data_IF_214747784097
#
_entry.id   IF_214747784097
#
_cell.length_a   1.000
_cell.length_b   1.000
_cell.length_c   1.000
_cell.angle_alpha   90.00
_cell.angle_beta   90.00
_cell.angle_gamma   90.00
#
_symmetry.space_group_name_H-M   'P 1'
#
loop_
_entity.id
_entity.type
_entity.pdbx_description
1 polymer ?
#
# COMPACT_ATOMS: atom_id res chain seq x y z
N UNK A 1 -43.91 8.15 10.03
CA UNK A 1 -42.50 8.40 11.25
C UNK A 1 -42.12 9.70 12.00
N UNK A 2 -42.80 10.90 10.56
CA UNK A 2 -42.78 11.93 11.86
C UNK A 2 -41.61 12.72 11.66
N UNK A 3 -40.49 12.15 11.60
CA UNK A 3 -39.09 13.08 11.26
C UNK A 3 -38.54 13.21 10.11
N UNK A 4 -38.54 14.80 10.00
CA UNK A 4 -37.99 15.55 8.85
C UNK A 4 -36.38 15.03 9.00
N UNK A 5 -36.11 14.00 7.78
CA UNK A 5 -34.33 13.96 7.03
C UNK A 5 -33.58 14.65 6.31
N UNK A 6 -32.72 15.26 6.92
CA UNK A 6 -31.55 15.95 5.20
C UNK A 6 -30.96 14.82 5.19
N UNK A 7 -30.75 15.12 3.75
CA UNK A 7 -29.96 13.89 3.05
C UNK A 7 -28.84 14.56 2.39
N UNK A 8 -27.68 14.61 2.97
CA UNK A 8 -26.21 15.21 2.33
C UNK A 8 -25.42 13.85 1.26
N UNK A 9 -24.82 14.26 0.82
CA UNK A 9 -24.25 13.48 -0.57
C UNK A 9 -22.87 13.61 -0.15
N UNK A 10 -21.44 12.31 0.94
CA UNK A 10 -20.11 12.36 0.37
C UNK A 10 -19.62 13.55 0.66
N UNK A 11 -19.07 14.20 0.16
CA UNK A 11 -17.86 15.98 0.28
C UNK A 11 -18.56 16.74 0.73
N UNK A 12 -20.20 17.03 0.71
CA UNK A 12 -21.23 17.79 1.33
C UNK A 12 -20.74 17.83 2.86
N UNK A 13 -20.22 17.02 3.41
CA UNK A 13 -20.15 17.22 4.87
C UNK A 13 -18.48 17.58 4.92
N UNK A 14 -17.68 17.60 3.92
CA UNK A 14 -16.02 18.42 4.21
C UNK A 14 -16.56 19.64 3.87
N UNK A 15 -17.41 20.54 4.05
CA UNK A 15 -17.18 21.97 3.63
C UNK A 15 -17.42 22.63 4.85
N UNK A 16 -17.23 22.08 6.01
CA UNK A 16 -17.51 22.45 7.50
C UNK A 16 -16.34 23.63 7.25
N UNK A 17 -16.91 24.63 7.88
CA UNK A 17 -15.32 25.89 7.42
C UNK A 17 -15.42 26.00 9.66
N UNK A 18 -16.15 25.88 10.22
CA UNK A 18 -15.90 25.66 11.47
C UNK A 18 -15.10 24.21 11.80
N UNK A 19 -14.77 23.32 11.10
CA UNK A 19 -14.04 22.53 11.43
C UNK A 19 -12.42 22.12 10.60
N UNK A 20 -12.75 22.61 9.76
CA UNK A 20 -11.52 22.83 8.57
C UNK A 20 -10.82 23.90 8.07
N UNK A 21 -11.29 25.16 9.25
CA UNK A 21 -10.62 26.86 9.04
C UNK A 21 -11.08 27.28 7.25
N UNK A 22 -11.61 26.82 6.64
CA UNK A 22 -11.82 27.12 5.33
C UNK A 22 -13.19 26.25 4.64
N UNK A 23 -13.70 26.77 3.65
CA UNK A 23 -14.50 26.27 2.53
C UNK A 23 -14.33 25.75 1.16
N UNK A 24 -14.78 24.94 0.94
CA UNK A 24 -14.51 24.85 -0.39
C UNK A 24 -15.42 25.19 -1.18
N UNK A 25 -16.66 25.57 -1.05
CA UNK A 25 -17.84 26.07 -2.17
C UNK A 25 -18.28 26.50 -0.72
N UNK A 26 -19.31 27.70 -1.46
CA UNK A 26 -19.73 29.35 -0.96
C UNK A 26 -20.70 28.83 0.05
N UNK A 27 -21.47 27.31 -0.06
CA UNK A 27 -22.48 27.10 0.60
C UNK A 27 -22.41 25.99 1.53
N UNK A 28 -22.24 25.62 2.56
CA UNK A 28 -22.36 24.65 3.62
C UNK A 28 -23.70 23.37 3.40
N UNK A 29 -23.66 22.01 2.66
CA UNK A 29 -25.09 21.46 2.68
C UNK A 29 -25.72 21.26 3.95
N UNK A 30 -24.64 21.06 4.85
CA UNK A 30 -25.50 20.47 6.41
C UNK A 30 -25.93 21.31 6.65
N UNK A 31 -25.23 22.66 6.82
CA UNK A 31 -25.99 24.23 7.61
C UNK A 31 -27.56 24.35 6.85
N UNK A 32 -27.30 23.85 5.73
CA UNK A 32 -28.71 24.42 4.17
C UNK A 32 -29.74 23.32 4.96
N UNK A 33 -29.71 22.33 5.14
CA UNK A 33 -30.69 20.83 4.89
C UNK A 33 -31.21 21.69 6.55
N UNK A 34 -30.15 21.44 7.62
CA UNK A 34 -30.44 21.69 8.73
C UNK A 34 -31.63 22.85 9.18
N UNK A 35 -31.19 24.15 8.21
CA UNK A 35 -31.95 24.91 8.38
C UNK A 35 -33.04 25.13 7.91
N UNK A 36 -33.24 23.97 6.69
CA UNK A 36 -34.63 23.68 6.04
C UNK A 36 -35.49 22.88 7.09
N UNK A 37 -35.36 22.51 8.70
CA UNK A 37 -35.83 21.72 9.82
C UNK A 37 -35.77 20.62 9.44
N UNK A 38 -34.16 19.98 9.24
CA UNK A 38 -33.83 18.18 9.28
C UNK A 38 -33.49 18.07 10.51
N UNK A 39 -34.01 16.85 11.12
CA UNK A 39 -34.31 16.69 12.90
C UNK A 39 -33.16 15.40 12.91
N UNK A 40 -32.48 14.77 11.77
CA UNK A 40 -31.98 14.04 11.90
C UNK A 40 -31.08 14.22 10.13
N UNK A 41 -29.33 14.11 9.94
CA UNK A 41 -29.07 14.27 8.90
C UNK A 41 -28.51 12.91 8.33
N UNK A 42 -28.51 12.38 7.57
CA UNK A 42 -27.63 11.35 6.96
C UNK A 42 -26.86 11.66 6.07
N UNK A 43 -25.42 11.45 6.01
CA UNK A 43 -24.91 11.17 5.04
C UNK A 43 -24.06 9.77 3.71
N UNK A 44 -24.52 9.64 3.14
CA UNK A 44 -23.85 8.84 1.92
C UNK A 44 -22.79 8.94 1.38
N UNK A 45 -22.06 8.44 1.58
CA UNK A 45 -20.62 8.19 1.41
C UNK A 45 -19.85 7.42 0.46
N UNK A 46 -18.95 7.57 -0.74
CA UNK A 46 -17.79 6.48 -1.31
C UNK A 46 -16.64 7.09 -0.65
N UNK A 47 -16.00 7.47 0.62
CA UNK A 47 -14.95 8.05 1.34
C UNK A 47 -13.51 7.21 1.24
N UNK A 48 -12.45 7.00 0.70
CA UNK A 48 -11.68 6.04 0.78
C UNK A 48 -11.01 6.03 1.78
N UNK A 49 -10.87 4.93 2.53
CA UNK A 49 -9.61 4.78 3.67
C UNK A 49 -8.69 5.38 2.96
N UNK A 50 -7.89 5.89 3.95
CA UNK A 50 -6.27 6.01 4.17
C UNK A 50 -5.56 6.19 5.72
N UNK A 51 -4.41 6.08 5.83
CA UNK A 51 -3.83 6.29 7.54
C UNK A 51 -4.86 7.78 7.93
N UNK A 52 -5.76 7.54 9.24
CA UNK A 52 -6.02 8.53 10.26
C UNK A 52 -7.50 9.02 9.85
N UNK A 53 -7.78 8.37 8.56
CA UNK A 53 -9.16 8.28 7.78
C UNK A 53 -10.54 8.72 8.83
N UNK A 54 -10.34 7.10 9.47
CA UNK A 54 -11.22 6.71 10.45
C UNK A 54 -11.50 8.11 11.25
N UNK A 55 -10.70 8.25 12.04
CA UNK A 55 -10.88 9.36 13.05
C UNK A 55 -11.04 10.34 13.04
N UNK A 56 -10.45 10.93 11.69
CA UNK A 56 -10.97 12.23 11.28
C UNK A 56 -12.65 12.12 11.00
N UNK A 57 -13.31 11.06 10.14
CA UNK A 57 -14.29 11.41 9.70
C UNK A 57 -15.06 11.37 11.07
N UNK A 58 -15.05 10.35 12.09
CA UNK A 58 -15.78 10.61 13.29
C UNK A 58 -15.24 12.11 13.96
N UNK A 59 -14.27 12.73 13.89
CA UNK A 59 -14.26 14.16 14.57
C UNK A 59 -15.33 14.61 13.69
N UNK A 60 -15.15 14.47 11.95
CA UNK A 60 -15.93 16.16 11.53
C UNK A 60 -17.17 16.00 12.11
N UNK A 61 -18.04 14.49 12.08
CA UNK A 61 -19.55 14.16 11.85
C UNK A 61 -20.17 14.84 13.33
N UNK A 62 -18.96 14.65 14.61
CA UNK A 62 -19.50 14.33 15.56
C UNK A 62 -19.44 16.11 16.09
N UNK A 63 -18.22 16.87 15.27
CA UNK A 63 -18.33 18.56 15.56
C UNK A 63 -19.49 19.12 14.86
N UNK A 64 -19.91 18.16 13.36
CA UNK A 64 -21.23 19.07 12.65
C UNK A 64 -22.37 18.67 13.75
N UNK A 65 -22.29 17.75 13.77
CA UNK A 65 -23.86 17.09 15.04
C UNK A 65 -23.83 17.83 16.37
N UNK A 66 -22.72 18.40 16.83
CA UNK A 66 -22.57 19.64 18.12
C UNK A 66 -22.84 20.78 17.65
N UNK A 67 -22.79 21.25 16.62
CA UNK A 67 -22.36 22.65 16.09
C UNK A 67 -24.38 22.74 15.80
N UNK A 68 -24.77 22.08 14.77
CA UNK A 68 -26.54 22.16 14.53
C UNK A 68 -27.37 21.24 15.48
N UNK A 69 -27.15 20.78 16.56
CA UNK A 69 -27.77 20.40 17.58
C UNK A 69 -28.51 19.41 17.34
N UNK A 70 -28.28 18.21 16.31
CA UNK A 70 -29.20 17.13 15.25
C UNK A 70 -28.33 16.13 15.11
N UNK A 71 -28.45 14.69 15.02
CA UNK A 71 -28.19 13.51 15.00
C UNK A 71 -27.60 13.53 13.75
N UNK A 72 -26.30 12.94 13.41
CA UNK A 72 -25.70 12.60 12.50
C UNK A 72 -25.86 11.37 12.10
N UNK A 73 -25.99 10.67 10.69
CA UNK A 73 -25.88 9.38 10.64
C UNK A 73 -25.25 9.36 9.13
N UNK A 74 -23.13 8.30 9.43
CA UNK A 74 -22.45 8.98 8.15
C UNK A 74 -22.64 6.92 7.85
N UNK A 75 -23.06 6.98 6.24
CA UNK A 75 -23.21 5.50 5.84
C UNK A 75 -22.05 5.46 4.60
N UNK A 76 -20.90 4.74 4.66
CA UNK A 76 -20.05 4.77 3.82
C UNK A 76 -19.89 3.47 3.27
N UNK A 77 -19.34 3.47 1.60
CA UNK A 77 -19.17 2.36 0.68
C UNK A 77 -18.20 1.70 1.76
N UNK A 78 -18.47 0.23 1.44
CA UNK A 78 -17.55 -1.22 1.33
C UNK A 78 -16.56 -1.63 0.19
N UNK A 79 -15.43 -1.82 0.20
CA UNK A 79 -15.36 -2.37 -0.96
C UNK A 79 -13.56 -1.78 -2.41
N UNK A 80 -13.23 -2.01 -2.77
CA UNK A 80 -11.99 -1.69 -3.41
C UNK A 80 -12.30 -1.07 -5.09
N UNK A 81 -11.69 -0.19 -5.59
CA UNK A 81 -11.52 0.26 -7.24
C UNK A 81 -10.12 0.55 -7.07
N UNK A 82 -9.50 0.09 -7.79
CA UNK A 82 -8.04 0.05 -8.18
C UNK A 82 -6.95 0.24 -6.90
N UNK A 83 -6.90 1.80 -6.68
CA UNK A 83 -6.28 2.07 -5.77
C UNK A 83 -7.01 2.65 -4.70
N UNK A 84 -8.08 2.67 -4.92
CA UNK A 84 -8.93 2.96 -3.50
C UNK A 84 -9.40 2.20 -3.27
N UNK A 85 -9.20 1.67 -1.43
CA UNK A 85 -9.77 1.38 -1.05
C UNK A 85 -11.31 1.75 0.42
N UNK A 86 -12.16 1.65 -0.12
CA UNK A 86 -13.22 1.95 0.62
C UNK A 86 -13.48 1.05 2.05
N UNK A 87 -13.79 1.31 3.40
CA UNK A 87 -13.47 0.90 4.50
C UNK A 87 -14.62 0.96 5.43
N UNK A 88 -15.83 1.22 4.96
CA UNK A 88 -16.69 1.41 5.61
C UNK A 88 -17.02 2.16 6.56
N UNK A 89 -16.81 1.46 7.76
CA UNK A 89 -16.91 2.35 8.60
C UNK A 89 -18.37 3.38 9.18
N UNK A 90 -18.64 3.36 8.80
CA UNK A 90 -20.29 3.58 9.38
C UNK A 90 -20.95 3.80 10.17
N UNK A 91 -21.26 5.00 11.20
CA UNK A 91 -21.36 5.44 12.04
C UNK A 91 -22.57 6.31 12.26
N UNK A 92 -23.46 6.52 13.96
CA UNK A 92 -24.22 7.45 14.00
C UNK A 92 -23.81 8.01 15.17
N UNK A 93 -23.70 9.76 15.19
CA UNK A 93 -22.93 10.67 15.91
C UNK A 93 -24.23 11.54 16.96
N UNK A 94 -23.98 12.22 17.69
CA UNK A 94 -24.23 13.18 18.45
C UNK A 94 -23.43 14.00 18.74
N UNK A 95 -23.92 15.46 19.71
CA UNK A 95 -22.67 16.33 20.07
C UNK A 95 -22.00 15.20 20.97
N UNK A 96 -22.55 14.31 21.90
CA UNK A 96 -21.84 14.09 22.84
C UNK A 96 -20.88 12.45 22.39
N UNK A 97 -21.31 12.10 21.41
CA UNK A 97 -20.46 10.57 20.68
C UNK A 97 -21.08 9.95 20.13
N UNK A 98 -20.61 8.77 19.41
CA UNK A 98 -21.13 7.80 18.57
C UNK A 98 -22.12 6.97 19.17
N UNK A 99 -23.27 6.52 18.44
CA UNK A 99 -23.55 5.05 18.66
C UNK A 99 -23.29 3.52 18.84
N UNK A 100 -22.63 3.73 18.02
CA UNK A 100 -21.95 2.20 17.83
C UNK A 100 -20.72 2.45 17.32
N UNK A 101 -19.96 1.62 17.45
CA UNK A 101 -18.72 1.48 16.93
C UNK A 101 -18.40 0.95 15.08
N UNK A 102 -17.51 1.47 14.63
CA UNK A 102 -18.09 0.92 13.21
C UNK A 102 -17.35 -0.22 12.85
N UNK A 103 -17.72 -0.81 12.14
CA UNK A 103 -17.32 -1.80 11.67
C UNK A 103 -16.10 -1.43 10.09
N UNK A 104 -15.10 -2.08 10.01
CA UNK A 104 -14.51 -1.93 8.94
C UNK A 104 -13.88 -2.77 8.24
N UNK A 105 -14.12 -2.71 6.97
CA UNK A 105 -13.48 -3.32 5.42
C UNK A 105 -14.57 -4.70 5.81
N UNK A 106 -15.99 -4.60 6.36
CA UNK A 106 -16.92 -5.43 6.06
C UNK A 106 -18.09 -5.03 5.94
N UNK A 107 -19.21 -5.74 4.63
CA UNK A 107 -20.42 -4.63 5.09
C UNK A 107 -21.12 -5.41 6.35
N UNK A 108 -21.94 -4.28 6.80
CA UNK A 108 -23.06 -4.02 8.36
C UNK A 108 -24.13 -3.46 7.98
N UNK A 109 -25.30 -3.98 8.67
CA UNK A 109 -26.10 -3.64 8.90
C UNK A 109 -26.16 -3.30 10.24
N UNK A 110 -26.10 -2.12 10.88
CA UNK A 110 -26.60 -1.72 12.29
C UNK A 110 -27.79 -1.19 12.29
N UNK A 111 -28.30 -1.85 13.38
CA UNK A 111 -29.94 -0.52 13.86
C UNK A 111 -29.07 0.14 14.60
N UNK A 112 -29.95 1.27 14.73
CA UNK A 112 -29.57 2.50 15.55
C UNK A 112 -30.92 2.87 16.69
N UNK A 113 -30.79 2.74 17.74
CA UNK A 113 -31.94 3.27 18.60
C UNK A 113 -31.65 5.11 18.73
N UNK A 114 -32.71 5.60 18.49
CA UNK A 114 -32.54 7.06 18.50
C UNK A 114 -33.17 7.99 19.79
N UNK A 115 -33.55 6.75 20.50
CA UNK A 115 -34.03 6.94 21.81
C UNK A 115 -32.83 6.34 22.98
N UNK A 116 -32.10 5.62 22.58
CA UNK A 116 -31.30 5.44 23.93
C UNK A 116 -29.81 7.23 23.24
N UNK A 117 -28.79 6.71 24.95
CA UNK A 117 -28.01 7.75 24.32
C UNK A 117 -26.81 7.55 23.92
N UNK A 118 -26.01 8.73 22.63
CA UNK A 118 -25.05 8.11 21.54
C UNK A 118 -23.61 9.12 22.58
N UNK A 119 -23.02 8.60 22.90
CA UNK A 119 -21.98 9.05 23.98
C UNK A 119 -20.59 8.02 24.13
N UNK A 120 -20.80 7.19 23.09
CA UNK A 120 -19.67 6.07 23.30
C UNK A 120 -18.35 7.03 22.19
N UNK A 121 -16.82 6.71 22.65
CA UNK A 121 -15.90 7.10 21.92
C UNK A 121 -15.18 6.33 21.14
N UNK A 122 -15.48 6.69 19.94
CA UNK A 122 -14.20 6.13 18.45
C UNK A 122 -13.18 4.92 18.85
N UNK A 123 -13.35 3.62 19.50
CA UNK A 123 -12.02 3.11 19.01
C UNK A 123 -11.64 2.93 18.29
N UNK A 124 -10.17 3.60 17.80
CA UNK A 124 -9.38 3.07 16.72
C UNK A 124 -8.48 1.88 16.44
N UNK A 125 -9.17 0.95 15.74
CA UNK A 125 -8.36 -0.42 15.45
C UNK A 125 -6.82 0.10 15.37
N UNK A 126 -5.21 -0.76 15.57
CA UNK A 126 -4.09 -0.53 15.32
C UNK A 126 -4.40 -0.25 13.72
N UNK A 127 -3.54 0.15 13.58
CA UNK A 127 -3.16 1.01 12.30
C UNK A 127 -2.59 -0.40 11.42
N UNK A 128 -1.48 -1.35 11.94
CA UNK A 128 -1.06 -2.31 10.72
C UNK A 128 -2.39 -3.47 10.62
N UNK A 129 -3.29 -3.55 11.12
CA UNK A 129 -4.64 -4.08 11.00
C UNK A 129 -5.59 -3.90 10.39
N UNK A 130 -5.67 -2.02 10.39
CA UNK A 130 -6.26 -1.66 8.93
C UNK A 130 -5.73 -1.49 7.79
N UNK A 131 -4.66 -1.58 7.62
CA UNK A 131 -3.33 -1.52 6.56
C UNK A 131 -3.71 -2.95 5.89
N UNK A 132 -3.85 -3.93 6.74
CA UNK A 132 -3.85 -5.25 6.13
C UNK A 132 -4.78 -5.83 6.09
N UNK A 133 -6.06 -5.19 6.30
CA UNK A 133 -7.59 -5.53 6.57
C UNK A 133 -7.78 -4.45 4.51
N UNK A 134 -7.29 -3.52 4.73
CA UNK A 134 -6.94 -2.76 3.26
C UNK A 134 -6.40 -3.47 1.90
N UNK A 135 -5.61 -3.70 2.30
CA UNK A 135 -4.23 -4.83 1.01
C UNK A 135 -5.35 -6.41 0.95
N UNK A 136 -5.82 -6.49 1.77
CA UNK A 136 -6.53 -7.74 1.36
C UNK A 136 -7.55 -7.55 0.69
N UNK A 137 -8.82 -6.72 1.10
CA UNK A 137 -9.79 -6.23 0.22
C UNK A 137 -9.36 -5.71 -1.36
N UNK A 138 -8.13 -4.96 -1.21
CA UNK A 138 -8.04 -4.39 -2.55
C UNK A 138 -7.36 -5.49 -3.31
N UNK A 139 -6.76 -6.50 -2.88
CA UNK A 139 -6.34 -7.85 -3.88
C UNK A 139 -7.35 -8.19 -4.05
N UNK A 140 -8.62 -8.66 -3.59
CA UNK A 140 -9.64 -9.57 -4.07
C UNK A 140 -10.47 -8.79 -4.56
N UNK A 141 -10.57 -7.51 -4.33
CA UNK A 141 -11.37 -6.49 -5.37
C UNK A 141 -10.91 -6.19 -6.82
N UNK A 142 -9.45 -6.25 -6.87
CA UNK A 142 -8.80 -6.20 -8.38
C UNK A 142 -9.00 -6.98 -9.00
N UNK A 143 -8.45 -8.47 -8.52
CA UNK A 143 -8.71 -9.60 -8.88
C UNK A 143 -10.21 -9.81 -9.48
N UNK A 144 -10.66 -9.79 -9.00
CA UNK A 144 -12.14 -10.17 -8.95
C UNK A 144 -12.91 -9.30 -10.06
N UNK A 145 -12.53 -8.35 -10.00
CA UNK A 145 -13.67 -6.73 -10.75
C UNK A 145 -12.83 -7.42 -12.63
N UNK A 146 -11.29 -7.75 -12.35
CA UNK A 146 -11.07 -8.06 -13.86
C UNK A 146 -11.36 -9.32 -14.57
N UNK A 147 -12.01 -10.11 -13.71
CA UNK A 147 -12.64 -11.14 -13.89
C UNK A 147 -11.25 -12.36 -13.81
N UNK A 148 -10.53 -11.83 -13.17
CA UNK A 148 -9.54 -13.24 -12.58
C UNK A 148 -10.02 -13.88 -11.66
N UNK A 149 -9.08 -15.56 -11.59
CA UNK A 149 -9.59 -15.82 -10.39
C UNK A 149 -8.15 -16.27 -9.59
N UNK A 150 -6.82 -16.77 -10.66
CA UNK A 150 -5.50 -16.74 -9.99
C UNK A 150 -5.27 -15.92 -9.75
N UNK A 151 -3.95 -15.71 -9.15
CA UNK A 151 -2.56 -15.19 -9.20
C UNK A 151 -1.27 -15.81 -8.90
N UNK A 152 -0.19 -15.22 -9.50
CA UNK A 152 0.97 -15.34 -9.61
C UNK A 152 1.89 -14.37 -9.44
N UNK A 153 2.86 -14.89 -8.31
CA UNK A 153 4.16 -13.94 -7.88
C UNK A 153 5.36 -14.79 -7.77
N UNK A 154 6.63 -14.06 -8.28
CA UNK A 154 7.81 -14.15 -7.66
C UNK A 154 8.22 -14.54 -6.00
N UNK A 155 8.56 -15.54 -5.22
CA UNK A 155 8.97 -15.92 -4.10
C UNK A 155 10.41 -15.54 -4.23
N UNK A 156 10.85 -14.47 -3.22
CA UNK A 156 12.58 -14.80 -3.81
C UNK A 156 13.08 -15.14 -2.06
N UNK A 157 12.24 -15.74 -0.98
CA UNK A 157 12.57 -15.70 0.39
C UNK A 157 12.80 -14.62 0.78
N UNK A 158 12.53 -13.33 0.71
CA UNK A 158 12.39 -12.23 0.91
C UNK A 158 11.41 -11.69 1.50
N UNK A 159 10.99 -10.86 2.14
CA UNK A 159 10.19 -10.64 3.50
C UNK A 159 9.42 -10.19 2.41
N UNK A 160 9.41 -9.24 1.39
CA UNK A 160 8.19 -8.13 0.20
C UNK A 160 7.52 -9.17 -0.04
N UNK A 161 7.83 -10.25 -0.75
CA UNK A 161 7.19 -11.56 -1.57
C UNK A 161 6.56 -12.50 -0.40
N UNK A 162 6.73 -12.85 0.49
CA UNK A 162 6.56 -13.51 1.43
C UNK A 162 5.45 -12.85 2.26
N UNK A 163 5.15 -11.45 2.47
CA UNK A 163 4.50 -10.76 2.63
C UNK A 163 2.85 -10.59 1.80
N UNK A 164 3.30 -10.19 0.21
CA UNK A 164 2.32 -10.70 -0.97
C UNK A 164 1.80 -11.59 -0.95
N UNK A 165 2.61 -13.07 -0.68
CA UNK A 165 1.93 -14.40 -0.82
C UNK A 165 0.90 -14.17 0.29
N UNK A 166 1.37 -14.24 1.60
CA UNK A 166 0.15 -13.91 2.75
C UNK A 166 -0.75 -13.10 2.58
N UNK A 167 -0.97 -11.99 1.92
CA UNK A 167 -1.82 -11.19 1.84
C UNK A 167 -2.63 -11.60 0.43
N UNK A 168 -1.98 -12.06 -0.58
CA UNK A 168 -3.05 -12.93 -1.39
C UNK A 168 -3.86 -14.04 -1.02
N UNK A 169 -3.14 -14.78 -0.54
CA UNK A 169 -3.87 -16.09 0.33
C UNK A 169 -4.88 -15.40 1.19
N UNK A 170 -4.99 -14.52 2.13
CA UNK A 170 -6.19 -14.20 2.62
C UNK A 170 -7.09 -13.74 2.33
N UNK A 171 -6.87 -13.02 0.91
CA UNK A 171 -7.70 -12.01 -0.36
C UNK A 171 -8.73 -13.48 -0.96
N UNK A 172 -7.41 -14.82 -1.68
CA UNK A 172 -8.27 -15.44 -2.96
C UNK A 172 -8.19 -16.97 -2.07
N UNK A 173 -7.71 -17.24 -1.16
CA UNK A 173 -7.88 -18.96 -0.53
C UNK A 173 -6.19 -19.33 -0.96
N UNK A 174 -5.82 -20.20 -0.78
CA UNK A 174 -4.28 -21.02 -1.14
C UNK A 174 -3.99 -21.67 -2.42
N UNK A 175 -5.31 -22.01 -2.57
CA UNK A 175 -5.70 -22.51 -4.24
C UNK A 175 -5.53 -21.61 -5.11
N UNK A 176 -5.94 -20.52 -4.88
CA UNK A 176 -5.58 -19.62 -6.13
C UNK A 176 -4.39 -18.53 -5.98
N UNK A 177 -3.51 -18.65 -5.16
CA UNK A 177 -2.54 -18.21 -5.33
C UNK A 177 -0.77 -19.19 -5.66
N UNK A 178 -0.19 -18.82 -6.77
CA UNK A 178 1.12 -19.67 -7.06
C UNK A 178 2.49 -19.02 -6.76
N UNK A 179 3.33 -19.55 -6.37
CA UNK A 179 4.45 -18.96 -5.99
C UNK A 179 5.46 -19.71 -6.95
N UNK A 180 6.40 -18.73 -7.57
CA UNK A 180 7.45 -19.18 -8.80
C UNK A 180 8.92 -18.41 -8.21
N UNK A 181 9.77 -19.22 -7.71
CA UNK A 181 11.14 -19.56 -7.20
C UNK A 181 11.62 -19.74 -8.24
N UNK A 182 12.75 -17.98 -8.48
CA UNK A 182 13.66 -17.93 -10.09
C UNK A 182 15.13 -18.15 -9.42
N UNK A 183 15.71 -18.74 -8.52
CA UNK A 183 17.44 -18.48 -7.99
C UNK A 183 18.37 -18.23 -9.53
N UNK A 184 18.98 -16.90 -8.77
CA UNK A 184 20.48 -17.59 -10.07
C UNK A 184 21.39 -17.98 -9.85
N UNK A 185 22.47 -17.80 -10.18
CA UNK A 185 24.08 -18.19 -9.40
C UNK A 185 24.48 -17.33 -8.32
N UNK A 186 23.82 -16.35 -7.94
CA UNK A 186 23.85 -15.55 -6.75
C UNK A 186 23.16 -15.70 -5.32
N UNK A 187 21.85 -16.42 -6.09
CA UNK A 187 20.92 -16.70 -5.18
C UNK A 187 21.28 -17.96 -3.83
N UNK A 188 20.99 -17.12 -2.59
CA UNK A 188 21.51 -18.13 -1.32
C UNK A 188 20.54 -19.91 -1.67
N UNK A 189 21.20 -20.67 -0.75
CA UNK A 189 20.86 -22.04 -0.69
C UNK A 189 19.08 -21.57 0.21
N UNK A 190 19.08 -20.62 1.49
CA UNK A 190 18.38 -20.12 2.46
C UNK A 190 17.09 -19.60 1.70
N UNK A 191 17.71 -18.58 0.56
CA UNK A 191 16.80 -17.89 0.03
C UNK A 191 15.54 -18.56 -0.93
N UNK A 192 15.92 -19.82 -1.23
CA UNK A 192 15.03 -20.94 -1.98
C UNK A 192 14.29 -21.64 -0.86
N UNK A 193 15.11 -21.89 0.43
CA UNK A 193 14.66 -22.86 1.79
C UNK A 193 13.19 -21.95 1.65
N UNK A 194 13.44 -20.44 2.64
CA UNK A 194 12.70 -19.89 2.89
C UNK A 194 11.17 -19.65 2.17
N UNK A 195 11.81 -19.72 0.71
CA UNK A 195 10.61 -19.23 -0.25
C UNK A 195 9.38 -20.88 -0.36
N UNK A 196 9.98 -21.94 -0.12
CA UNK A 196 9.73 -23.01 -0.29
C UNK A 196 8.77 -23.10 1.57
N UNK A 197 9.34 -22.83 2.58
CA UNK A 197 9.29 -23.08 3.72
C UNK A 197 7.59 -22.09 3.63
N UNK A 198 7.81 -21.12 3.56
CA UNK A 198 6.43 -19.76 3.26
C UNK A 198 5.22 -20.59 1.96
N UNK A 199 6.04 -21.46 0.90
CA UNK A 199 5.01 -21.90 0.20
C UNK A 199 4.29 -23.13 1.09
N UNK A 200 4.50 -24.09 1.75
CA UNK A 200 4.48 -24.92 2.87
C UNK A 200 3.56 -24.40 3.68
N UNK A 201 4.17 -23.56 4.68
CA UNK A 201 3.25 -22.88 5.15
C UNK A 201 1.71 -22.29 4.94
N UNK A 202 2.10 -21.42 3.82
CA UNK A 202 0.87 -21.03 3.20
C UNK A 202 -0.42 -22.11 2.49
N UNK A 203 0.26 -23.28 2.42
CA UNK A 203 -0.45 -24.46 0.91
C UNK A 203 -0.75 -23.76 -0.30
N UNK A 204 0.42 -23.34 -0.48
CA UNK A 204 0.35 -22.39 -2.20
C UNK A 204 1.36 -23.18 -2.75
N UNK A 205 1.07 -23.80 -4.48
CA UNK A 205 1.60 -24.45 -5.24
C UNK A 205 2.68 -23.79 -5.50
N UNK A 206 3.78 -24.26 -5.58
CA UNK A 206 5.40 -24.28 -5.89
C UNK A 206 6.04 -24.29 -6.94
N UNK A 207 6.59 -23.56 -7.60
CA UNK A 207 7.63 -23.84 -8.80
C UNK A 207 9.06 -23.57 -8.91
N UNK A 208 9.81 -23.85 -8.74
CA UNK A 208 11.28 -23.56 -8.91
C UNK A 208 11.76 -23.55 -10.48
N UNK A 209 11.78 -22.57 -10.58
CA UNK A 209 12.31 -22.47 -11.93
C UNK A 209 14.04 -21.40 -12.32
N UNK A 210 14.88 -21.68 -11.98
CA UNK A 210 16.24 -21.70 -12.10
C UNK A 210 16.20 -20.83 -13.39
N UNK A 211 17.46 -19.75 -13.09
CA UNK A 211 17.41 -18.88 -14.40
C UNK A 211 18.93 -18.70 -14.66
N UNK A 212 19.71 -19.82 -14.08
CA UNK A 212 20.72 -20.08 -15.14
C UNK A 212 21.64 -20.27 -16.14
N UNK A 213 20.19 -20.87 -16.74
CA UNK A 213 20.01 -20.88 -18.71
C UNK A 213 19.83 -19.71 -19.33
N UNK A 214 19.00 -19.29 -18.73
CA UNK A 214 18.83 -17.70 -19.18
C UNK A 214 19.62 -17.00 -18.98
N UNK A 215 20.27 -16.57 -18.20
CA UNK A 215 21.38 -15.72 -18.01
C UNK A 215 22.86 -15.92 -18.83
N UNK A 216 23.24 -17.73 -19.15
CA UNK A 216 24.23 -18.12 -19.72
C UNK A 216 23.40 -17.75 -21.34
N UNK A 217 22.42 -17.62 -21.87
CA UNK A 217 22.31 -17.43 -23.15
C UNK A 217 22.31 -15.63 -23.20
N UNK A 218 21.79 -14.94 -22.85
CA UNK A 218 21.99 -13.22 -22.63
C UNK A 218 23.23 -12.92 -22.44
N UNK A 219 24.33 -13.78 -21.46
CA UNK A 219 25.43 -13.34 -21.57
C UNK A 219 26.57 -13.81 -23.22
N UNK A 220 25.64 -15.48 -23.10
CA UNK A 220 26.49 -15.09 -24.94
C UNK A 220 26.00 -14.31 -26.21
N UNK A 221 24.65 -13.90 -26.19
CA UNK A 221 23.95 -12.90 -27.10
C UNK A 221 24.85 -11.41 -26.65
N UNK A 222 24.80 -11.09 -25.54
CA UNK A 222 25.37 -9.65 -25.49
C UNK A 222 27.03 -9.23 -25.44
N UNK A 223 27.40 -10.85 -25.42
CA UNK A 223 28.98 -10.60 -25.45
C UNK A 223 29.47 -9.66 -26.60
N UNK A 224 29.14 -9.69 -27.67
CA UNK A 224 29.97 -9.18 -28.97
C UNK A 224 29.07 -6.98 -29.00
N UNK A 225 28.50 -7.16 -27.89
CA UNK A 225 28.06 -5.86 -27.91
C UNK A 225 28.21 -5.20 -26.41
N UNK A 226 29.16 -6.08 -25.41
CA UNK A 226 29.84 -5.51 -24.03
C UNK A 226 30.87 -6.05 -23.93
N UNK A 227 31.57 -6.57 -25.01
CA UNK A 227 33.31 -6.53 -25.01
C UNK A 227 33.97 -5.46 -24.74
N UNK A 228 35.00 -5.75 -23.68
CA UNK A 228 35.74 -4.67 -22.75
C UNK A 228 35.25 -3.82 -21.74
N UNK A 229 33.55 -4.18 -21.62
CA UNK A 229 32.85 -2.92 -20.65
C UNK A 229 33.49 -3.94 -19.17
N UNK A 230 33.01 -3.46 -18.27
CA UNK A 230 32.95 -4.18 -17.02
C UNK A 230 31.68 -4.84 -16.34
N UNK A 231 31.51 -5.42 -16.07
CA UNK A 231 29.81 -6.17 -15.22
C UNK A 231 29.35 -5.05 -14.25
N UNK A 232 28.13 -4.44 -14.33
CA UNK A 232 27.32 -3.78 -13.54
C UNK A 232 25.66 -4.00 -13.61
N UNK A 233 25.29 -2.59 -13.70
CA UNK A 233 23.61 -2.59 -13.65
C UNK A 233 23.15 -3.38 -14.77
N UNK A 234 24.05 -3.64 -16.13
CA UNK A 234 22.92 -4.31 -17.28
C UNK A 234 22.78 -5.77 -16.67
N UNK A 235 24.06 -6.27 -16.14
CA UNK A 235 23.81 -7.79 -15.86
C UNK A 235 23.38 -8.02 -14.83
N UNK A 236 23.04 -7.29 -13.82
CA UNK A 236 22.11 -7.31 -12.75
C UNK A 236 20.46 -7.42 -13.20
N UNK A 237 20.16 -6.57 -14.15
CA UNK A 237 18.91 -5.94 -14.24
C UNK A 237 18.43 -6.80 -15.41
N UNK A 238 19.34 -7.14 -16.53
CA UNK A 238 19.01 -8.62 -17.28
C UNK A 238 18.06 -9.74 -16.22
N UNK A 239 18.96 -10.34 -14.71
CA UNK A 239 18.66 -11.12 -14.05
C UNK A 239 16.51 -10.92 -13.72
N UNK A 240 16.40 -9.42 -13.63
CA UNK A 240 15.13 -9.23 -12.81
C UNK A 240 14.31 -9.42 -13.94
N UNK A 241 14.64 -8.92 -15.25
CA UNK A 241 14.02 -9.33 -16.41
C UNK A 241 13.96 -10.27 -16.90
N UNK A 242 14.56 -11.22 -17.17
CA UNK A 242 14.23 -12.71 -17.23
C UNK A 242 13.32 -13.68 -16.67
N UNK A 243 13.46 -13.00 -14.82
CA UNK A 243 12.32 -13.43 -13.95
C UNK A 243 10.93 -12.93 -14.09
N UNK A 244 11.14 -11.88 -14.71
CA UNK A 244 9.67 -11.04 -15.23
C UNK A 244 8.91 -11.52 -16.38
N UNK A 245 9.84 -12.03 -17.34
CA UNK A 245 9.89 -12.74 -18.59
C UNK A 245 8.95 -14.17 -18.31
N UNK A 246 9.60 -14.31 -16.85
CA UNK A 246 9.03 -16.13 -17.03
C UNK A 246 7.35 -15.90 -16.00
N UNK A 247 7.54 -14.73 -15.21
CA UNK A 247 6.38 -14.93 -14.29
C UNK A 247 5.60 -14.22 -15.61
N UNK A 248 5.73 -13.52 -15.95
CA UNK A 248 4.68 -13.04 -17.34
C UNK A 248 4.12 -14.60 -18.39
N UNK A 249 4.93 -15.33 -18.57
CA UNK A 249 4.65 -16.71 -19.73
C UNK A 249 3.76 -17.80 -18.59
N UNK A 250 3.90 -17.68 -17.58
CA UNK A 250 3.20 -18.71 -16.46
C UNK A 250 2.33 -17.87 -16.40
N UNK A 251 1.81 -16.23 -16.36
CA UNK A 251 0.81 -15.99 -16.13
C UNK A 251 -0.40 -16.11 -17.44
N UNK A 252 0.18 -15.83 -18.10
CA UNK A 252 -0.44 -15.45 -19.55
C UNK A 252 -1.28 -17.18 -20.26
N UNK A 253 -0.09 -18.10 -19.65
CA UNK A 253 -0.34 -19.59 -19.81
C UNK A 253 -1.67 -19.82 -19.06
N UNK A 254 -1.55 -19.86 -17.60
CA UNK A 254 -2.53 -20.50 -16.43
C UNK A 254 -3.67 -19.28 -16.28
N UNK A 255 -3.98 -18.11 -16.95
CA UNK A 255 -4.94 -17.11 -16.94
C UNK A 255 -4.51 -16.58 -15.32
N UNK A 256 -3.72 -16.17 -15.02
CA UNK A 256 -3.51 -15.77 -13.75
C UNK A 256 -2.97 -14.47 -13.78
N UNK A 257 -3.31 -13.46 -12.62
CA UNK A 257 -2.84 -12.20 -12.46
C UNK A 257 -1.24 -12.27 -12.26
N UNK A 258 -0.44 -11.18 -12.18
CA UNK A 258 1.04 -11.23 -11.86
C UNK A 258 0.86 -10.08 -10.51
N UNK A 259 1.40 -10.49 -9.49
CA UNK A 259 1.62 -9.57 -8.31
C UNK A 259 2.64 -8.80 -7.94
N UNK A 260 2.81 -7.76 -8.26
CA UNK A 260 4.24 -6.85 -7.92
C UNK A 260 4.49 -7.05 -6.52
N UNK A 261 5.44 -7.38 -6.36
CA UNK A 261 5.98 -7.09 -4.74
C UNK A 261 6.94 -5.77 -4.18
N UNK A 262 7.20 -4.87 -4.78
CA UNK A 262 7.79 -4.03 -4.26
C UNK A 262 7.48 -3.36 -3.14
N UNK A 263 8.08 -2.43 -2.49
CA UNK A 263 7.28 -1.70 -1.38
C UNK A 263 7.30 -0.32 -1.55
N UNK A 264 6.84 0.40 -0.39
CA UNK A 264 7.11 2.07 -1.04
C UNK A 264 8.86 3.29 -0.81
N UNK A 265 9.51 2.14 -0.46
CA UNK A 265 10.58 2.70 0.48
C UNK A 265 11.74 2.44 -1.10
N UNK A 266 11.81 1.29 -1.65
CA UNK A 266 12.20 0.49 -2.75
C UNK A 266 12.15 1.97 -3.86
N UNK A 267 10.06 1.41 -4.09
CA UNK A 267 9.84 2.93 -5.01
C UNK A 267 9.79 4.16 -4.76
N UNK A 268 10.34 4.75 -3.77
CA UNK A 268 10.70 5.74 -3.72
C UNK A 268 11.96 6.67 -4.14
N UNK A 269 13.15 5.99 -3.84
CA UNK A 269 14.58 5.90 -3.94
C UNK A 269 14.33 5.18 -5.59
N UNK A 270 13.68 4.24 -6.34
CA UNK A 270 13.95 3.81 -7.23
C UNK A 270 14.80 2.32 -7.63
N UNK A 271 14.85 1.85 -6.47
CA UNK A 271 15.40 0.35 -6.10
C UNK A 271 14.57 -0.70 -6.70
N UNK A 272 14.33 -0.25 -7.87
CA UNK A 272 13.87 -1.26 -9.10
C UNK A 272 14.19 -1.40 -10.20
N UNK A 273 13.85 -2.18 -10.72
CA UNK A 273 14.40 -2.76 -12.76
C UNK A 273 12.95 -2.95 -13.01
N UNK A 274 12.79 -1.53 -14.10
CA UNK A 274 11.67 -1.50 -14.91
C UNK A 274 11.50 -2.56 -15.98
N UNK A 275 10.66 -3.03 -16.23
CA UNK A 275 10.06 -4.56 -16.71
C UNK A 275 10.97 -5.98 -16.66
N UNK A 276 11.15 -6.05 -15.07
CA UNK A 276 11.73 -6.65 -14.02
C UNK A 276 11.06 -7.04 -12.60
N UNK A 277 11.24 -6.72 -11.88
CA UNK A 277 10.39 -6.98 -10.27
C UNK A 277 9.79 -5.90 -9.94
N UNK A 278 9.43 -4.53 -11.04
CA UNK A 278 8.09 -4.07 -11.66
C UNK A 278 7.23 -4.44 -12.49
N UNK A 279 7.37 -5.40 -12.76
CA UNK A 279 6.79 -5.99 -13.78
C UNK A 279 5.29 -6.99 -12.39
N UNK A 280 3.77 -6.22 -13.67
CA UNK A 280 3.06 -7.02 -12.81
C UNK A 280 1.37 -6.32 -13.12
N UNK A 281 0.81 -6.61 -12.77
CA UNK A 281 -0.86 -5.90 -12.88
C UNK A 281 -1.35 -5.23 -11.81
N UNK A 282 -0.63 -5.61 -10.22
CA UNK A 282 -1.11 -4.75 -8.89
C UNK A 282 0.16 -4.80 -8.22
N UNK A 283 0.69 -3.77 -7.67
CA UNK A 283 1.46 -4.06 -6.51
C UNK A 283 0.62 -3.47 -5.31
N UNK A 284 0.46 -4.83 -4.61
CA UNK A 284 -0.31 -4.35 -3.11
C UNK A 284 0.38 -3.53 -2.01
N UNK A 285 2.06 -3.61 -1.93
CA UNK A 285 2.49 -3.07 -0.95
C UNK A 285 3.34 -2.19 -1.46
N UNK A 286 2.87 -1.64 -2.35
CA UNK A 286 3.93 -0.42 -2.94
C UNK A 286 3.53 1.07 -2.11
N UNK A 287 2.33 0.98 -1.56
CA UNK A 287 2.27 2.12 -0.49
C UNK A 287 2.71 1.86 1.03
N UNK A 288 2.97 0.74 1.37
CA UNK A 288 3.64 0.68 2.54
C UNK A 288 5.20 0.50 2.93
N UNK A 289 5.86 1.54 3.72
CA UNK A 289 7.25 1.44 3.73
C UNK A 289 7.67 0.32 4.58
N UNK A 290 8.91 0.00 4.18
CA UNK A 290 9.82 -1.11 4.70
C UNK A 290 9.52 -1.37 5.94
N UNK A 291 10.00 -0.53 6.84
CA UNK A 291 9.76 -0.80 8.67
C UNK A 291 7.93 -1.08 8.76
N UNK A 292 7.21 -1.06 7.43
CA UNK A 292 5.29 -1.58 7.93
C UNK A 292 5.66 -2.59 7.42
N UNK A 293 6.11 -3.17 6.22
CA UNK A 293 6.58 -4.38 5.33
C UNK A 293 6.82 -5.30 6.27
N UNK A 294 7.76 -4.79 8.06
CA UNK A 294 8.16 -5.97 8.85
C UNK A 294 7.80 -6.24 10.17
N UNK A 295 7.08 -4.53 10.20
CA UNK A 295 5.53 -4.77 11.26
C UNK A 295 4.76 -5.58 10.95
N UNK A 296 3.80 -5.71 9.37
CA UNK A 296 3.06 -6.12 9.23
C UNK A 296 3.19 -7.83 9.14
N UNK A 297 4.55 -8.29 8.90
CA UNK A 297 4.67 -9.36 8.48
C UNK A 297 4.92 -10.03 10.01
N UNK A 298 5.39 -9.56 10.85
CA UNK A 298 5.62 -9.64 12.82
C UNK A 298 4.01 -9.90 13.47
N UNK A 299 3.31 -8.92 13.22
CA UNK A 299 1.71 -8.81 13.27
C UNK A 299 1.24 -10.29 13.29
N UNK A 300 1.34 -10.31 11.36
CA UNK A 300 0.99 -11.56 10.75
C UNK A 300 1.49 -12.97 11.79
N UNK A 301 2.47 -13.20 12.27
CA UNK A 301 2.64 -14.05 13.25
C UNK A 301 2.57 -14.24 14.49
N UNK A 302 1.61 -12.85 14.89
CA UNK A 302 1.21 -13.55 16.59
C UNK A 302 0.84 -14.47 16.78
N UNK A 303 0.32 -15.28 15.95
CA UNK A 303 -0.74 -16.22 15.83
C UNK A 303 0.00 -17.87 15.55
N UNK A 304 0.99 -17.49 15.23
CA UNK A 304 1.91 -18.82 14.66
C UNK A 304 2.33 -18.41 13.34
N UNK A 305 3.50 -19.39 13.10
CA UNK A 305 4.32 -18.47 12.07
C UNK A 305 3.70 -18.82 10.74
N UNK A 306 3.29 -18.14 9.90
CA UNK A 306 3.15 -18.27 8.52
C UNK A 306 3.99 -17.88 7.55
N UNK A 307 5.01 -16.60 8.01
CA UNK A 307 6.12 -16.24 7.36
C UNK A 307 7.01 -16.64 8.04
N UNK A 308 8.07 -17.61 7.54
CA UNK A 308 9.74 -17.73 8.15
C UNK A 308 10.34 -16.65 8.77
N UNK A 309 10.18 -17.32 10.15
CA UNK A 309 11.28 -15.83 10.80
C UNK A 309 12.68 -15.44 10.45
N UNK A 310 13.02 -16.35 9.90
CA UNK A 310 13.95 -16.38 8.63
C UNK A 310 14.18 -15.02 7.33
N UNK A 311 12.88 -15.39 6.76
CA UNK A 311 12.43 -14.28 5.84
C UNK A 311 12.17 -12.66 6.40
N UNK A 312 11.77 -12.36 7.75
CA UNK A 312 11.86 -11.50 8.54
C UNK A 312 12.85 -10.80 8.80
N UNK A 313 14.01 -11.37 9.37
CA UNK A 313 14.93 -11.19 10.25
C UNK A 313 16.41 -10.74 9.39
N UNK A 314 16.36 -11.65 8.12
CA UNK A 314 17.45 -11.56 7.32
C UNK A 314 17.68 -10.10 7.32
N UNK A 315 18.58 -9.39 6.57
CA UNK A 315 19.29 -7.91 5.41
C UNK A 315 18.16 -8.11 4.51
N UNK A 316 17.79 -7.26 4.14
CA UNK A 316 17.42 -7.01 2.38
C UNK A 316 18.71 -7.20 1.79
N UNK A 317 17.98 -7.73 0.70
CA UNK A 317 19.06 -7.70 -0.05
C UNK A 317 18.40 -7.81 -1.88
N UNK A 318 18.62 -8.10 -2.75
CA UNK A 318 18.39 -8.17 -4.22
C UNK A 318 19.07 -9.48 -4.78
N UNK A 319 20.02 -9.85 -4.25
CA UNK A 319 20.51 -10.81 -4.39
C UNK A 319 21.26 -11.37 -6.36
N UNK A 320 21.65 -9.94 -6.80
CA UNK A 320 21.91 -10.06 -8.11
C UNK A 320 23.39 -9.83 -8.24
N UNK A 321 24.02 -9.81 -7.21
CA UNK A 321 25.60 -9.84 -7.02
C UNK A 321 25.74 -10.60 -6.03
N UNK A 322 27.21 -11.28 -5.95
CA UNK A 322 27.82 -12.02 -4.79
C UNK A 322 27.86 -10.77 -3.29
N UNK A 323 26.99 -11.04 -2.59
CA UNK A 323 27.41 -10.90 -0.71
C UNK A 323 26.13 -8.90 -1.34
N UNK A 324 25.98 -9.21 -2.02
CA UNK A 324 24.60 -8.01 -1.77
C UNK A 324 23.90 -7.96 -1.30
N UNK A 325 24.07 -6.14 -0.46
CA UNK A 325 23.47 -5.90 0.56
C UNK A 325 22.72 -5.14 -0.04
N UNK A 326 21.20 -4.40 0.55
CA UNK A 326 20.14 -3.10 -0.15
C UNK A 326 21.56 -1.83 0.84
N UNK A 327 21.79 -2.38 1.88
CA UNK A 327 23.03 -0.82 2.61
C UNK A 327 23.79 -0.98 1.82
N UNK A 328 24.86 -1.26 0.55
CA UNK A 328 25.15 -1.12 0.16
C UNK A 328 25.08 0.53 -0.63
N UNK A 329 24.36 0.60 -0.57
CA UNK A 329 23.64 1.62 -1.55
C UNK A 329 22.95 2.79 -0.68
N UNK A 330 22.32 2.33 0.39
CA UNK A 330 21.11 3.06 0.77
C UNK A 330 21.25 2.84 2.36
N UNK A 331 21.16 3.85 2.75
CA UNK A 331 20.80 3.94 4.36
C UNK A 331 19.92 2.38 5.36
N UNK A 332 20.29 2.42 6.67
CA UNK A 332 19.88 0.91 6.84
C UNK A 332 17.62 1.58 6.96
N UNK A 333 16.39 1.13 6.44
CA UNK A 333 15.58 1.22 6.58
C UNK A 333 14.69 1.55 7.59
N UNK A 334 15.55 1.66 8.73
CA UNK A 334 15.06 2.23 9.88
C UNK A 334 15.23 3.96 10.05
N UNK A 335 16.42 3.77 9.14
CA UNK A 335 16.73 5.62 9.27
C UNK A 335 16.04 6.23 8.00
N UNK A 336 16.16 5.31 6.83
CA UNK A 336 16.00 5.74 5.99
C UNK A 336 14.29 6.03 5.60
N UNK A 337 13.34 5.41 6.00
CA UNK A 337 11.85 5.45 5.99
C UNK A 337 10.98 7.14 6.48
N UNK A 338 11.83 6.92 7.46
CA UNK A 338 11.45 8.50 8.25
C UNK A 338 11.61 9.77 7.39
N UNK A 339 12.86 9.43 6.82
CA UNK A 339 13.87 10.18 6.01
C UNK A 339 12.78 10.54 4.74
N UNK A 340 12.42 9.74 4.12
CA UNK A 340 11.44 9.09 2.91
C UNK A 340 10.12 9.93 3.11
N UNK A 341 9.27 9.72 4.18
CA UNK A 341 8.04 9.96 4.96
C UNK A 341 8.15 11.64 4.77
N UNK A 342 8.98 12.13 5.46
CA UNK A 342 8.93 13.24 5.66
C UNK A 342 9.32 14.34 4.16
N UNK A 343 10.04 13.54 3.01
CA UNK A 343 10.07 14.44 2.22
C UNK A 343 9.11 13.46 1.17
N UNK A 344 8.23 12.50 1.39
CA UNK A 344 7.52 12.33 0.20
C UNK A 344 5.79 12.62 0.54
N UNK A 345 5.40 12.23 1.73
CA UNK A 345 4.12 12.12 2.79
C UNK A 345 4.14 13.60 2.66
N UNK A 346 4.77 14.37 3.62
CA UNK A 346 4.97 15.69 4.79
C UNK A 346 5.32 16.92 3.51
N UNK A 347 5.56 16.47 2.60
CA UNK A 347 6.58 17.47 1.70
C UNK A 347 7.33 18.25 2.21
N UNK A 348 8.32 18.04 2.81
CA UNK A 348 9.46 19.31 3.86
C UNK A 348 10.59 19.04 3.21
N UNK A 349 10.78 20.27 3.16
CA UNK A 349 12.09 20.37 2.13
C UNK A 349 13.33 19.86 3.48
N UNK A 350 14.55 19.44 2.02
CA UNK A 350 15.84 19.10 2.84
C UNK A 350 16.29 19.29 4.39
N UNK A 351 16.16 20.68 4.47
CA UNK A 351 16.59 21.11 5.38
C UNK A 351 15.55 21.16 6.92
N UNK A 352 14.29 21.23 6.44
CA UNK A 352 13.36 20.68 7.89
C UNK A 352 13.53 19.21 7.97
N UNK A 353 13.86 18.62 7.17
CA UNK A 353 13.88 16.97 7.13
C UNK A 353 14.97 16.40 7.87
N UNK A 354 15.84 17.22 7.23
CA UNK A 354 17.51 16.84 8.07
C UNK A 354 17.36 17.36 9.49
N UNK A 355 16.59 18.51 10.16
CA UNK A 355 16.28 19.03 11.25
C UNK A 355 15.35 18.21 12.12
N UNK A 356 14.74 17.86 11.30
CA UNK A 356 13.63 16.43 12.08
C UNK A 356 14.50 15.11 12.11
N UNK A 357 14.90 14.64 11.46
CA UNK A 357 15.20 13.40 11.58
C UNK A 357 16.56 13.23 12.32
N UNK A 358 17.51 13.93 12.38
CA UNK A 358 19.01 14.25 12.79
C UNK A 358 19.65 13.40 11.49
N UNK A 359 19.15 13.47 10.24
CA UNK A 359 20.44 13.01 9.01
C UNK A 359 21.07 13.91 8.75
N UNK A 360 22.16 14.27 8.07
CA UNK A 360 23.10 14.64 7.74
C UNK A 360 22.33 15.59 6.31
N UNK A 361 22.20 16.85 6.83
CA UNK A 361 21.68 17.38 5.20
C UNK A 361 22.02 17.16 3.93
N UNK A 362 23.06 16.78 3.47
CA UNK A 362 23.77 16.34 2.44
C UNK A 362 23.25 14.92 2.11
N UNK A 363 23.56 13.89 2.95
CA UNK A 363 22.62 12.72 2.74
C UNK A 363 20.84 13.05 2.66
N UNK A 364 20.33 13.86 3.67
CA UNK A 364 18.79 13.99 3.02
C UNK A 364 18.91 14.43 1.41
N UNK A 365 19.96 15.34 1.10
CA UNK A 365 20.03 15.56 -0.33
C UNK A 365 19.95 14.48 -1.32
N UNK A 366 20.96 13.58 -1.00
CA UNK A 366 21.17 12.75 -2.12
C UNK A 366 19.77 11.70 -2.14
N UNK A 367 19.29 11.46 -1.08
CA UNK A 367 18.01 10.93 -1.05
C UNK A 367 17.08 11.24 -1.41
N UNK A 368 16.68 12.80 -1.54
CA UNK A 368 15.65 13.74 -2.36
C UNK A 368 15.80 13.35 -3.72
N UNK A 369 17.34 13.15 -4.50
CA UNK A 369 17.66 13.12 -5.71
C UNK A 369 17.67 12.23 -5.69
N UNK A 370 17.40 11.13 -5.44
CA UNK A 370 16.93 9.77 -5.74
C UNK A 370 15.02 9.58 -6.18
N UNK A 371 14.36 9.93 -5.16
CA UNK A 371 13.47 10.13 -5.25
C UNK A 371 12.97 10.96 -6.88
N UNK A 372 13.76 12.13 -6.64
CA UNK A 372 13.25 12.98 -7.67
C UNK A 372 13.92 11.93 -9.43
N UNK A 373 14.67 11.53 -9.41
CA UNK A 373 15.31 10.86 -10.25
C UNK A 373 14.63 9.73 -10.55
N UNK A 374 13.84 8.75 -10.25
CA UNK A 374 13.05 7.79 -9.85
C UNK A 374 11.53 8.32 -10.09
N UNK A 375 11.52 9.43 -10.99
CA UNK A 375 9.87 9.45 -11.11
C UNK A 375 9.05 8.93 -12.11
N UNK A 376 10.05 8.40 -13.26
CA UNK A 376 10.01 8.23 -14.70
C UNK A 376 9.80 6.32 -14.50
N UNK A 377 10.40 6.13 -13.45
CA UNK A 377 10.01 4.34 -12.80
C UNK A 377 8.90 4.22 -12.36
N UNK A 378 8.49 5.38 -11.53
CA UNK A 378 6.87 5.29 -11.38
C UNK A 378 6.13 5.32 -11.91
N UNK A 379 6.10 6.48 -12.90
CA UNK A 379 5.74 6.55 -14.06
C UNK A 379 4.76 5.43 -14.58
N UNK A 380 5.87 4.13 -14.48
CA UNK A 380 5.37 3.34 -15.09
C UNK A 380 5.09 2.14 -14.64
N UNK A 381 4.69 2.19 -12.87
CA UNK A 381 4.89 1.40 -12.18
C UNK A 381 3.40 1.00 -12.20
N UNK A 382 3.10 -0.65 -11.44
CA UNK A 382 1.37 -1.30 -12.04
C UNK A 382 1.01 -0.41 -11.00
N UNK A 383 -0.53 -0.06 -11.00
CA UNK A 383 -1.23 0.04 -10.00
C UNK A 383 -1.49 -0.23 -8.41
N UNK A 384 -1.01 0.33 -7.64
CA UNK A 384 -0.69 0.50 -6.29
C UNK A 384 -1.91 0.52 -5.05
N UNK A 385 -2.26 -0.22 -4.39
CA UNK A 385 -3.14 0.07 -3.16
C UNK A 385 -2.93 1.24 -2.57
N UNK A 386 -3.90 2.09 -2.03
CA UNK A 386 -3.25 3.89 -1.81
C UNK A 386 -3.82 3.16 -0.10
N UNK A 387 -2.87 3.32 0.31
CA UNK A 387 -2.82 3.06 2.02
C UNK A 387 -2.46 4.60 2.67
N UNK A 388 -2.15 5.52 2.37
CA UNK A 388 -1.65 6.63 2.42
C UNK A 388 -1.81 7.96 2.18
N UNK A 389 -2.30 9.26 2.43
CA UNK A 389 -2.64 10.16 1.81
C UNK A 389 -1.69 10.56 0.48
N UNK A 390 -0.31 10.27 0.52
CA UNK A 390 0.26 10.38 -0.92
C UNK A 390 0.46 9.09 -1.30
N UNK A 391 0.19 8.48 -1.92
CA UNK A 391 0.34 7.24 -2.50
C UNK A 391 0.89 8.14 -3.82
N UNK A 392 1.35 6.99 -4.51
CA UNK A 392 2.37 7.20 -5.85
C UNK A 392 1.97 7.94 -6.92
N UNK A 393 0.32 7.49 -6.89
CA UNK A 393 -0.16 7.91 -8.24
C UNK A 393 -1.35 9.00 -8.12
N UNK A 394 -1.33 9.85 -6.14
CA UNK A 394 -1.52 10.95 -5.82
C UNK A 394 -0.95 11.82 -5.88
N UNK A 395 0.41 11.43 -6.00
CA UNK A 395 1.55 12.38 -5.88
C UNK A 395 1.81 12.65 -7.65
N UNK A 396 1.56 14.23 -7.86
CA UNK A 396 1.72 14.58 -9.64
C UNK A 396 3.43 15.19 -9.44
N UNK A 397 4.66 14.69 -9.77
CA UNK A 397 5.57 15.37 -9.91
C UNK A 397 5.85 15.71 -11.40
N UNK A 398 6.32 16.39 -12.06
CA UNK A 398 7.02 16.06 -13.29
C UNK A 398 8.14 14.83 -13.33
N UNK A 399 7.25 14.05 -14.84
CA UNK A 399 8.78 13.12 -15.41
C UNK A 399 9.69 13.72 -15.27
N UNK A 400 9.86 14.45 -16.38
CA UNK A 400 11.01 15.31 -17.26
C UNK A 400 11.46 16.29 -16.16
N UNK A 401 12.21 16.33 -15.54
CA UNK A 401 12.71 17.64 -15.12
C UNK A 401 14.28 17.78 -14.31
N UNK A 402 14.96 18.76 -14.46
CA UNK A 402 16.33 18.64 -13.57
C UNK A 402 16.28 19.95 -12.99
N UNK A 403 15.02 20.00 -11.94
CA UNK A 403 15.12 20.83 -10.98
C UNK A 403 15.84 20.35 -9.97
N UNK A 404 16.54 21.11 -9.07
CA UNK A 404 17.22 21.27 -7.85
C UNK A 404 16.82 22.33 -6.68
N UNK A 405 16.70 21.57 -5.02
CA UNK A 405 16.48 22.62 -4.38
C UNK A 405 17.52 23.43 -3.66
N UNK A 406 18.06 24.54 -4.08
CA UNK A 406 19.16 24.95 -3.70
C UNK A 406 18.99 25.45 -2.02
#
# INVERSE_FOLDING_TARGET
LGVTVGVVVCEDSWNDEAFFGRRSYATDPVERVVAAGAQLVVNLSASPWARGRTSLRARMVTAAARRHGVPMIYVNQVGGDVELQFDGGSFAATADGIAAQPVAFAEDVTVVDTAAPWDAQLVEPELVQMQYAACVQGIRAYVQKFGFSKVVLGLSGGIDSALVATLAVDALGAESVTGVGMPSRYSSEHSVEDARALAENLGVAFHLLPIAPLQDAFDATLEPVFAGTAPGLAEENVQSRARGVLLMAYANKHGALLLTTGNKSECAVGYCTIYGDTNGALAPIADLWKTEVWAMARWLNRDGERIPASSIDKPPSAELRPDQLDTDSLPDYAALDPVLRSLVEEERSVEATAAQTGMARDEVERLFRLVQNSEWKRYQYPPTLRLSDRCWRGRRMPVSHRYRER
#
